data_IF_561750132901
#
_entry.id   IF_561750132901
#
_cell.length_a   1.000
_cell.length_b   1.000
_cell.length_c   1.000
_cell.angle_alpha   90.00
_cell.angle_beta   90.00
_cell.angle_gamma   90.00
#
_symmetry.space_group_name_H-M   'P 1'
#
loop_
_entity.id
_entity.type
_entity.pdbx_description
1 polymer ?
#
# COMPACT_ATOMS: atom_id res chain seq x y z
N UNK A 1 -3.35 -1.71 -32.02
CA UNK A 1 -4.07 -2.41 -30.71
C UNK A 1 -2.93 -2.23 -29.41
N UNK A 2 -2.22 -0.70 -28.62
CA UNK A 2 -1.95 -1.27 -27.35
C UNK A 2 -1.63 0.23 -26.89
N UNK A 3 -2.64 1.16 -27.43
CA UNK A 3 -2.68 2.69 -26.90
C UNK A 3 -3.35 2.30 -25.25
N UNK A 4 -4.04 1.92 -25.05
CA UNK A 4 -4.81 1.78 -23.62
C UNK A 4 -4.12 1.36 -22.61
N UNK A 5 -3.41 0.27 -22.82
CA UNK A 5 -2.56 -0.39 -21.42
C UNK A 5 -1.20 0.83 -21.47
N UNK A 6 -0.89 1.68 -22.75
CA UNK A 6 0.11 2.66 -21.79
C UNK A 6 0.04 3.50 -21.55
N UNK A 7 -1.62 4.10 -21.62
CA UNK A 7 -2.31 4.91 -21.10
C UNK A 7 -2.21 5.35 -19.36
N UNK A 8 -2.99 3.75 -19.22
CA UNK A 8 -3.41 3.00 -17.73
C UNK A 8 -1.75 2.77 -17.32
N UNK A 9 -1.07 2.50 -17.38
CA UNK A 9 0.12 2.29 -17.07
C UNK A 9 1.09 3.91 -16.58
N UNK A 10 0.95 4.64 -17.59
CA UNK A 10 1.29 6.27 -17.43
C UNK A 10 0.54 6.73 -16.40
N UNK A 11 -0.83 6.34 -15.84
CA UNK A 11 -1.58 6.88 -14.64
C UNK A 11 -1.43 6.31 -13.13
N UNK A 12 -1.28 5.13 -13.41
CA UNK A 12 -0.49 4.25 -12.27
C UNK A 12 0.91 4.82 -11.81
N UNK A 13 1.87 5.13 -12.89
CA UNK A 13 2.61 5.56 -12.32
C UNK A 13 2.96 6.89 -12.13
N UNK A 14 2.20 7.55 -12.59
CA UNK A 14 1.61 9.30 -11.54
C UNK A 14 1.15 9.21 -10.75
N UNK A 15 0.21 8.29 -10.06
CA UNK A 15 -0.95 7.95 -9.14
C UNK A 15 0.18 7.16 -7.75
N UNK A 16 1.70 6.62 -7.83
CA UNK A 16 2.38 5.99 -7.06
C UNK A 16 3.30 7.12 -6.94
N UNK A 17 3.56 8.25 -7.67
CA UNK A 17 4.47 9.43 -6.95
C UNK A 17 4.11 10.03 -6.05
N UNK A 18 2.42 10.61 -5.40
CA UNK A 18 2.00 11.24 -4.62
C UNK A 18 1.41 10.23 -3.56
N UNK A 19 1.12 8.95 -3.57
CA UNK A 19 0.95 7.69 -2.85
C UNK A 19 1.86 7.50 -1.66
N UNK A 20 2.97 7.23 -2.81
CA UNK A 20 4.60 6.13 -2.40
C UNK A 20 4.98 6.62 -0.58
N UNK A 21 4.59 8.41 -0.61
CA UNK A 21 5.32 8.84 0.54
C UNK A 21 4.21 8.61 1.82
N UNK A 22 3.05 8.74 1.41
CA UNK A 22 2.04 8.60 2.23
C UNK A 22 2.25 7.21 3.00
N UNK A 23 2.20 5.92 2.19
CA UNK A 23 2.44 4.62 2.20
C UNK A 23 3.60 4.67 3.24
N UNK A 24 5.09 5.48 2.67
CA UNK A 24 5.94 4.74 3.41
C UNK A 24 5.84 5.36 5.00
N UNK A 25 5.68 6.44 5.17
CA UNK A 25 4.58 6.94 6.30
C UNK A 25 3.96 6.46 7.55
N UNK A 26 3.06 6.20 6.56
CA UNK A 26 2.17 4.75 7.50
C UNK A 26 2.54 3.34 7.56
N UNK A 27 3.29 2.78 6.42
CA UNK A 27 4.06 1.35 6.62
C UNK A 27 5.08 1.61 7.52
N UNK A 28 5.59 2.49 7.97
CA UNK A 28 6.54 2.61 9.04
C UNK A 28 5.44 2.55 10.72
N UNK A 29 6.07 1.36 10.99
CA UNK A 29 6.94 1.28 12.09
C UNK A 29 7.22 -0.25 12.05
N UNK A 30 8.57 -0.87 11.44
CA UNK A 30 9.61 -2.01 11.80
C UNK A 30 9.35 -2.23 10.32
N UNK A 31 10.32 -2.08 9.70
CA UNK A 31 11.06 -2.71 8.16
C UNK A 31 11.49 -4.14 9.41
N UNK A 32 11.85 -4.71 9.16
CA UNK A 32 12.43 -5.90 8.95
C UNK A 32 13.93 -5.61 8.92
N UNK A 33 14.62 -4.81 9.55
CA UNK A 33 16.21 -4.19 8.99
C UNK A 33 17.12 -5.53 8.40
N UNK A 34 16.57 -6.70 9.07
CA UNK A 34 17.99 -7.47 8.52
C UNK A 34 17.08 -8.71 9.47
N UNK A 35 17.83 -10.10 9.20
CA UNK A 35 17.66 -11.51 9.38
C UNK A 35 17.95 -11.38 11.02
N UNK A 36 18.84 -10.88 11.62
CA UNK A 36 18.50 -10.86 13.14
C UNK A 36 17.65 -10.41 13.94
N UNK A 37 17.21 -9.28 13.40
CA UNK A 37 16.16 -8.24 13.82
C UNK A 37 14.98 -9.21 13.52
N UNK A 38 14.35 -9.84 12.98
CA UNK A 38 13.63 -10.51 12.53
C UNK A 38 13.15 -11.85 13.44
N UNK A 39 14.49 -12.49 13.11
CA UNK A 39 14.70 -13.95 14.51
C UNK A 39 14.33 -13.05 15.74
N UNK A 40 14.71 -11.88 16.21
CA UNK A 40 14.19 -11.40 17.60
C UNK A 40 12.92 -10.95 17.89
N UNK A 41 12.41 -10.53 16.91
CA UNK A 41 10.87 -9.90 16.68
C UNK A 41 10.17 -11.60 17.32
N UNK A 42 10.49 -12.68 15.79
CA UNK A 42 9.94 -13.91 15.67
C UNK A 42 9.62 -14.54 17.08
N UNK A 43 10.87 -14.46 18.02
CA UNK A 43 11.20 -15.16 19.50
C UNK A 43 10.71 -14.10 20.44
N UNK A 44 9.99 -13.10 20.77
CA UNK A 44 9.00 -11.92 21.13
C UNK A 44 7.90 -12.72 20.88
N UNK A 45 7.10 -13.09 19.40
CA UNK A 45 6.13 -13.16 19.07
C UNK A 45 5.67 -14.87 19.39
N UNK A 46 6.54 -15.43 19.73
CA UNK A 46 6.61 -17.09 20.18
C UNK A 46 6.63 -16.94 21.80
N UNK A 47 7.43 -15.85 22.55
CA UNK A 47 6.89 -15.60 23.80
C UNK A 47 5.92 -15.85 24.19
N UNK A 48 5.14 -14.56 23.16
CA UNK A 48 3.67 -13.94 23.84
C UNK A 48 2.73 -14.98 23.21
N UNK A 49 2.77 -16.20 23.15
CA UNK A 49 1.91 -16.88 22.87
C UNK A 49 1.27 -16.97 21.32
N UNK A 50 1.47 -16.09 20.60
CA UNK A 50 1.20 -15.64 19.31
C UNK A 50 1.17 -17.12 18.37
N UNK A 51 2.23 -17.52 18.82
CA UNK A 51 2.20 -18.38 17.28
C UNK A 51 1.77 -19.77 17.57
N UNK A 52 0.50 -20.13 16.55
CA UNK A 52 0.25 -21.21 17.22
C UNK A 52 0.31 -22.22 15.40
N UNK A 53 -0.31 -23.29 15.76
CA UNK A 53 -0.30 -24.05 14.35
C UNK A 53 -0.60 -23.76 13.17
N UNK A 54 -1.83 -23.29 13.87
CA UNK A 54 -2.93 -21.96 12.47
C UNK A 54 -2.09 -21.05 11.91
N UNK A 55 -0.66 -20.54 12.76
CA UNK A 55 -0.22 -19.58 11.89
C UNK A 55 0.36 -19.38 10.68
N UNK A 56 -0.39 -18.62 10.01
CA UNK A 56 0.54 -18.40 8.22
C UNK A 56 1.72 -17.03 8.51
N UNK A 57 2.89 -16.97 7.81
CA UNK A 57 3.59 -16.45 7.62
C UNK A 57 3.40 -15.98 5.70
N UNK A 58 2.81 -14.88 5.86
CA UNK A 58 3.30 -14.11 4.67
C UNK A 58 4.10 -13.30 4.61
N UNK A 59 4.38 -13.16 3.25
CA UNK A 59 5.67 -11.99 2.32
C UNK A 59 4.66 -11.08 1.71
N UNK A 60 4.78 -10.07 1.75
CA UNK A 60 4.47 -9.31 0.70
C UNK A 60 5.45 -8.13 0.28
N UNK A 61 5.18 -8.32 -1.47
CA UNK A 61 6.44 -7.59 -2.16
C UNK A 61 6.00 -6.33 -2.77
N UNK A 62 5.71 -5.20 -2.16
CA UNK A 62 5.46 -3.99 -2.48
C UNK A 62 6.36 -2.99 -3.88
N UNK A 63 6.05 -4.14 -4.80
CA UNK A 63 6.73 -3.24 -6.14
C UNK A 63 6.08 -1.96 -6.80
N UNK A 64 4.88 -2.01 -6.66
CA UNK A 64 3.91 -1.07 -7.15
C UNK A 64 2.49 -0.73 -6.51
N UNK A 65 2.41 -0.35 -5.87
CA UNK A 65 1.35 0.35 -4.61
C UNK A 65 0.03 0.25 -5.36
N UNK A 66 0.14 0.61 -6.85
CA UNK A 66 -1.62 0.57 -7.69
C UNK A 66 -1.84 -0.57 -8.46
N UNK A 67 -1.13 -1.68 -8.62
CA UNK A 67 -1.17 -3.00 -9.52
C UNK A 67 -1.76 -4.03 -8.60
N UNK A 68 -1.08 -3.92 -6.83
CA UNK A 68 -1.35 -4.94 -6.11
C UNK A 68 -2.57 -4.11 -5.21
N UNK A 69 -3.54 -3.35 -5.00
CA UNK A 69 -4.92 -3.30 -4.55
C UNK A 69 -5.53 -4.36 -5.40
N UNK A 70 -6.91 -4.94 -4.93
CA UNK A 70 -7.89 -5.74 -5.74
C UNK A 70 -8.39 -4.69 -6.66
N UNK A 71 -8.91 -4.45 -7.76
CA UNK A 71 -9.77 -3.20 -8.15
C UNK A 71 -10.90 -3.10 -7.70
N UNK A 72 -11.67 -3.87 -7.23
CA UNK A 72 -12.56 -3.55 -6.10
C UNK A 72 -13.13 -3.06 -5.28
N UNK A 73 -11.36 -3.02 -4.35
CA UNK A 73 -11.54 -3.29 -3.07
C UNK A 73 -10.56 -2.37 -2.83
N UNK A 74 -9.81 -1.70 -4.26
CA UNK A 74 -9.00 -0.41 -3.76
C UNK A 74 -8.83 0.73 -4.01
N UNK A 75 -10.03 0.98 -4.15
CA UNK A 75 -10.46 2.56 -4.41
C UNK A 75 -11.20 2.91 -3.32
N UNK A 76 -12.01 2.22 -2.47
CA UNK A 76 -12.53 2.25 -1.53
C UNK A 76 -11.44 2.01 -0.25
N UNK A 77 -10.42 1.28 0.19
CA UNK A 77 -9.51 1.43 1.14
C UNK A 77 -8.47 2.29 0.84
N UNK A 78 -8.13 3.34 -0.29
CA UNK A 78 -7.60 4.14 -0.54
C UNK A 78 -8.47 5.32 0.27
N UNK A 79 -9.88 5.66 -0.48
CA UNK A 79 -10.53 6.49 -0.01
C UNK A 79 -10.77 6.98 1.41
N UNK A 80 -11.17 5.30 2.41
CA UNK A 80 -11.41 5.06 3.18
C UNK A 80 -9.91 6.01 4.12
N UNK A 81 -8.70 5.16 3.93
CA UNK A 81 -7.45 5.63 4.43
C UNK A 81 -7.65 7.01 4.41
N UNK A 82 -7.60 8.12 2.95
CA UNK A 82 -7.42 9.30 2.78
C UNK A 82 -8.71 9.79 3.67
N UNK A 83 -9.99 9.75 3.82
CA UNK A 83 -10.68 10.25 5.16
C UNK A 83 -10.56 9.97 6.65
N UNK A 84 -9.73 8.86 6.46
CA UNK A 84 -9.03 8.63 8.20
C UNK A 84 -8.05 9.28 8.92
N UNK A 85 -7.35 9.29 7.93
CA UNK A 85 -5.93 10.75 8.12
C UNK A 85 -6.50 12.42 7.76
N UNK A 86 -7.34 12.58 7.36
CA UNK A 86 -7.98 13.73 7.53
C UNK A 86 -7.46 14.52 5.96
N UNK A 87 -6.66 13.97 5.25
CA UNK A 87 -6.27 14.89 3.66
C UNK A 87 -7.09 15.24 3.55
N UNK A 88 -6.78 16.45 2.83
CA UNK A 88 -7.68 16.98 1.60
C UNK A 88 -6.78 16.79 0.07
N UNK A 89 -5.72 17.08 0.23
CA UNK A 89 -4.90 16.80 -0.53
C UNK A 89 -3.48 16.63 -0.35
N UNK A 90 -2.90 15.58 -1.27
CA UNK A 90 -1.60 15.13 -1.35
C UNK A 90 -0.49 15.08 -2.09
N UNK A 91 0.68 16.28 -1.72
CA UNK A 91 1.28 16.98 -2.76
C UNK A 91 0.79 17.75 -3.31
N UNK A 92 -0.33 18.31 -2.95
CA UNK A 92 -0.82 19.47 -3.71
C UNK A 92 -1.99 19.32 -4.63
N UNK A 93 -2.45 18.17 -4.88
CA UNK A 93 -3.40 17.36 -5.67
C UNK A 93 -5.06 16.94 -4.84
N UNK A 94 -5.76 17.41 -5.27
CA UNK A 94 -6.63 17.21 -4.20
C UNK A 94 -7.36 15.63 -4.43
N UNK A 95 -7.67 15.32 -3.09
CA UNK A 95 -8.03 13.71 -3.17
C UNK A 95 -9.11 12.98 -4.07
N UNK A 96 -10.26 14.35 -4.69
CA UNK A 96 -10.81 13.75 -5.46
C UNK A 96 -10.53 13.41 -6.45
N UNK A 97 -9.76 14.59 -7.25
CA UNK A 97 -8.47 13.89 -8.49
C UNK A 97 -7.97 12.60 -8.50
N UNK A 98 -7.53 12.43 -7.63
CA UNK A 98 -6.75 11.20 -7.13
C UNK A 98 -7.63 9.46 -7.14
N UNK A 99 -8.55 10.09 -6.33
CA UNK A 99 -9.43 8.91 -6.26
C UNK A 99 -10.33 8.81 -8.01
N UNK A 100 -10.37 9.80 -8.67
CA UNK A 100 -11.11 9.95 -10.01
C UNK A 100 -9.76 9.36 -10.61
N UNK A 101 -8.53 9.19 -10.60
CA UNK A 101 -7.59 8.71 -11.52
C UNK A 101 -7.46 7.29 -10.96
N UNK A 102 -7.30 6.79 -9.79
CA UNK A 102 -7.59 5.75 -9.42
C UNK A 102 -8.72 4.58 -10.18
N UNK A 103 -9.86 5.05 -9.92
CA UNK A 103 -10.77 4.73 -11.39
C UNK A 103 -10.77 4.57 -12.37
N UNK A 104 -10.12 5.50 -13.20
CA UNK A 104 -9.80 4.69 -14.01
C UNK A 104 -8.50 3.81 -14.52
N UNK A 105 -7.89 3.06 -13.71
CA UNK A 105 -6.43 2.42 -13.58
C UNK A 105 -7.33 1.01 -12.61
N UNK A 106 -8.29 0.88 -12.16
CA UNK A 106 -8.76 -0.34 -11.63
C UNK A 106 -9.96 -0.49 -12.11
#
# INVERSE_FOLDING_TARGET
MNTIHAATTGISRFLDQPIRPLFDMHAQPRPIIDGGHLLRQLEQYVRNGHLKPTTLFCTADITNLYTMLPQDESLKILKEFLLEHHYEKVQGISIKVILQLADLVL
#
